data_IF_019827032874
#
_entry.id   IF_019827032874
#
_cell.length_a   1.000
_cell.length_b   1.000
_cell.length_c   1.000
_cell.angle_alpha   90.00
_cell.angle_beta   90.00
_cell.angle_gamma   90.00
#
_symmetry.space_group_name_H-M   'P 1'
#
loop_
_entity.id
_entity.type
_entity.pdbx_description
1 polymer ?
#
# COMPACT_ATOMS: atom_id res chain seq x y z
N UNK A 1 13.76 34.89 -28.21
CA UNK A 1 13.34 34.05 -29.58
C UNK A 1 13.58 32.59 -29.05
N UNK A 2 12.69 31.98 -29.41
CA UNK A 2 12.53 30.24 -28.41
C UNK A 2 13.00 29.48 -29.62
N UNK A 3 14.07 28.96 -29.16
CA UNK A 3 14.61 27.91 -30.62
C UNK A 3 13.54 26.99 -30.82
N UNK A 4 13.31 27.10 -32.19
CA UNK A 4 12.38 25.87 -32.69
C UNK A 4 13.31 24.16 -32.94
N UNK A 5 13.02 23.28 -32.42
CA UNK A 5 13.66 22.16 -32.50
C UNK A 5 13.82 21.68 -33.52
N UNK A 6 15.13 21.22 -34.05
CA UNK A 6 15.51 20.75 -35.21
C UNK A 6 14.83 19.29 -35.63
N UNK A 7 14.95 19.41 -37.06
CA UNK A 7 14.15 18.18 -37.52
C UNK A 7 14.43 16.77 -37.07
N UNK A 8 16.15 16.96 -36.78
CA UNK A 8 16.29 15.74 -35.89
C UNK A 8 16.10 14.86 -35.29
N UNK A 9 15.99 16.06 -34.07
CA UNK A 9 15.55 15.65 -32.37
C UNK A 9 13.67 15.06 -32.60
N UNK A 10 12.86 15.53 -34.04
CA UNK A 10 11.86 15.13 -34.07
C UNK A 10 11.91 13.47 -34.27
N UNK A 11 13.03 13.02 -35.56
CA UNK A 11 13.19 11.76 -36.16
C UNK A 11 13.59 10.95 -34.91
N UNK A 12 14.37 11.20 -34.29
CA UNK A 12 14.60 10.45 -33.09
C UNK A 12 13.07 10.38 -31.77
N UNK A 13 12.89 10.71 -31.62
CA UNK A 13 11.43 10.79 -30.98
C UNK A 13 10.48 9.56 -31.60
N UNK A 14 10.59 9.63 -32.45
CA UNK A 14 9.74 8.68 -33.41
C UNK A 14 10.20 7.46 -33.35
N UNK A 15 11.24 6.79 -33.01
CA UNK A 15 11.65 5.89 -33.18
C UNK A 15 11.34 4.84 -31.88
N UNK A 16 11.89 5.64 -30.68
CA UNK A 16 11.41 4.66 -29.15
C UNK A 16 10.49 4.99 -29.24
N UNK A 17 9.35 5.37 -29.91
CA UNK A 17 7.79 4.85 -29.68
C UNK A 17 7.49 4.04 -31.26
N UNK A 18 8.45 3.01 -31.70
CA UNK A 18 7.97 2.09 -32.58
C UNK A 18 7.83 0.87 -32.26
N UNK A 19 8.62 0.46 -31.02
CA UNK A 19 8.50 -1.03 -30.14
C UNK A 19 6.88 -0.98 -30.14
N UNK A 20 6.57 -2.21 -29.96
CA UNK A 20 5.02 -2.76 -29.66
C UNK A 20 5.19 -2.80 -28.45
N UNK A 21 3.73 -2.44 -27.64
CA UNK A 21 3.17 -2.47 -26.42
C UNK A 21 3.49 -4.04 -25.70
N UNK A 22 3.61 -4.98 -26.64
CA UNK A 22 4.23 -6.40 -26.05
C UNK A 22 5.42 -5.85 -25.28
N UNK A 23 6.50 -6.09 -26.22
CA UNK A 23 7.78 -6.36 -26.14
C UNK A 23 8.40 -5.14 -25.34
N UNK A 24 7.92 -3.50 -24.90
CA UNK A 24 7.71 -3.09 -24.07
C UNK A 24 7.58 -3.24 -22.64
N UNK A 25 6.01 -3.99 -22.53
CA UNK A 25 6.30 -5.10 -21.39
C UNK A 25 6.97 -5.85 -20.72
N UNK A 26 7.70 -6.81 -22.36
CA UNK A 26 8.03 -8.01 -21.68
C UNK A 26 9.76 -7.28 -21.01
N UNK A 27 10.03 -6.38 -21.64
CA UNK A 27 11.16 -5.31 -21.21
C UNK A 27 10.89 -5.02 -19.51
N UNK A 28 9.80 -4.57 -19.61
CA UNK A 28 9.84 -3.66 -18.40
C UNK A 28 9.45 -5.09 -16.76
N UNK A 29 8.98 -6.64 -17.41
CA UNK A 29 9.46 -7.34 -16.66
C UNK A 29 10.41 -7.70 -15.78
N UNK A 30 11.60 -7.30 -16.29
CA UNK A 30 13.21 -7.47 -15.83
C UNK A 30 13.29 -6.55 -15.09
N UNK A 31 12.88 -5.27 -15.32
CA UNK A 31 13.37 -4.58 -14.44
C UNK A 31 12.77 -4.76 -13.26
N UNK A 32 13.31 -3.59 -12.14
CA UNK A 32 13.13 -3.83 -10.68
C UNK A 32 12.07 -2.63 -10.81
N UNK A 33 10.97 -2.80 -10.00
CA UNK A 33 9.92 -1.75 -9.92
C UNK A 33 10.31 -0.17 -9.25
N UNK A 34 11.60 -0.55 -8.08
CA UNK A 34 12.31 1.39 -8.11
C UNK A 34 13.49 0.45 -8.02
N UNK A 35 14.31 1.27 -8.98
CA UNK A 35 14.40 2.49 -9.25
C UNK A 35 14.04 2.22 -10.74
N UNK A 36 13.93 1.52 -11.69
CA UNK A 36 14.53 1.33 -12.92
C UNK A 36 12.78 1.56 -13.67
N UNK A 37 11.93 0.79 -13.26
CA UNK A 37 10.81 1.11 -14.03
C UNK A 37 9.80 2.43 -13.42
N UNK A 38 10.37 2.32 -11.94
CA UNK A 38 9.39 3.87 -12.23
C UNK A 38 10.30 5.11 -12.64
N UNK A 39 11.21 4.79 -12.97
CA UNK A 39 12.12 6.09 -14.02
C UNK A 39 11.80 5.60 -15.69
N UNK A 40 11.62 5.03 -16.06
CA UNK A 40 10.66 4.13 -17.04
C UNK A 40 9.67 5.20 -17.23
N UNK A 41 8.77 5.19 -16.15
CA UNK A 41 7.12 5.75 -16.41
C UNK A 41 7.46 7.24 -16.51
N UNK A 42 8.39 7.88 -16.05
CA UNK A 42 8.84 9.17 -15.96
C UNK A 42 8.72 9.65 -18.09
N UNK A 43 9.60 8.58 -18.69
CA UNK A 43 9.76 8.89 -19.91
C UNK A 43 8.55 9.39 -20.68
N UNK A 44 7.40 9.12 -21.20
CA UNK A 44 5.88 9.70 -21.25
C UNK A 44 4.82 8.90 -21.30
N UNK A 45 3.73 9.06 -21.68
CA UNK A 45 2.50 8.70 -20.74
C UNK A 45 2.11 7.25 -21.56
N UNK A 46 2.70 6.70 -22.69
CA UNK A 46 2.65 5.98 -22.93
C UNK A 46 3.30 4.22 -21.92
N UNK A 47 4.60 5.14 -21.59
CA UNK A 47 5.56 4.24 -20.86
C UNK A 47 5.32 3.63 -19.13
N UNK A 48 4.42 5.22 -19.05
CA UNK A 48 3.54 5.22 -17.74
C UNK A 48 2.52 4.40 -17.67
N UNK A 49 2.13 4.19 -18.49
CA UNK A 49 0.80 2.83 -18.49
C UNK A 49 1.23 1.50 -18.52
N UNK A 50 2.40 1.04 -19.37
CA UNK A 50 3.52 -0.44 -19.75
C UNK A 50 3.69 -0.42 -18.17
N UNK A 51 4.22 0.57 -17.51
CA UNK A 51 5.57 0.56 -16.41
C UNK A 51 4.59 -0.22 -15.53
N UNK A 52 3.14 0.59 -15.55
CA UNK A 52 2.44 0.37 -14.28
C UNK A 52 1.22 -0.96 -14.39
N UNK A 53 1.36 -1.56 -15.76
CA UNK A 53 0.21 -2.25 -16.00
C UNK A 53 0.10 -3.35 -15.28
N UNK A 54 -0.87 -3.95 -14.55
CA UNK A 54 -1.19 -5.15 -13.89
C UNK A 54 -0.33 -6.23 -14.07
N UNK A 55 -0.28 -6.70 -15.59
CA UNK A 55 0.62 -7.60 -15.41
C UNK A 55 1.65 -7.64 -14.71
N UNK A 56 1.79 -6.74 -14.57
CA UNK A 56 3.24 -6.89 -13.49
C UNK A 56 3.26 -6.93 -12.23
N UNK A 57 2.55 -6.65 -11.66
CA UNK A 57 2.41 -7.07 -10.44
C UNK A 57 2.16 -8.22 -9.74
N UNK A 58 2.32 -9.10 -8.77
CA UNK A 58 2.16 -10.09 -7.86
C UNK A 58 0.85 -10.29 -7.29
N UNK A 59 0.36 -11.59 -8.13
CA UNK A 59 -1.35 -11.54 -7.11
C UNK A 59 -1.31 -12.67 -5.97
N UNK A 60 -2.19 -12.23 -5.04
CA UNK A 60 -2.76 -13.82 -4.07
C UNK A 60 -3.87 -14.18 -4.44
N UNK A 61 -3.78 -15.49 -5.27
CA UNK A 61 -4.75 -16.42 -5.57
C UNK A 61 -5.09 -17.28 -4.34
N UNK A 62 -6.22 -18.31 -4.48
CA UNK A 62 -6.60 -19.50 -3.57
C UNK A 62 -6.83 -20.69 -4.27
N UNK A 63 -6.97 -19.95 -5.96
CA UNK A 63 -7.58 -21.46 -6.83
C UNK A 63 -5.89 -22.00 -7.43
N UNK A 64 -5.97 -23.20 -6.87
CA UNK A 64 -5.15 -24.03 -7.19
C UNK A 64 -4.67 -24.15 -8.81
N UNK A 65 -5.40 -23.67 -9.64
CA UNK A 65 -5.23 -23.65 -11.08
C UNK A 65 -4.13 -22.76 -11.59
N UNK A 66 -3.95 -21.55 -11.16
CA UNK A 66 -3.42 -20.38 -11.43
C UNK A 66 -1.99 -20.75 -10.71
N UNK A 67 -1.91 -21.49 -9.96
CA UNK A 67 -0.10 -21.09 -8.93
C UNK A 67 0.86 -21.30 -10.66
N UNK A 68 0.27 -22.19 -11.62
CA UNK A 68 2.02 -22.36 -12.27
C UNK A 68 2.19 -21.08 -13.01
N UNK A 69 1.32 -19.72 -12.96
CA UNK A 69 1.83 -18.60 -13.64
C UNK A 69 2.92 -18.03 -12.60
N UNK A 70 4.06 -17.52 -13.58
CA UNK A 70 4.87 -16.67 -12.15
C UNK A 70 3.94 -15.58 -12.01
N UNK A 71 4.49 -15.16 -10.41
CA UNK A 71 3.82 -13.73 -9.97
C UNK A 71 2.51 -14.15 -9.27
N UNK A 72 2.75 -15.17 -9.26
CA UNK A 72 0.88 -15.74 -8.42
C UNK A 72 1.37 -16.31 -7.22
N UNK A 73 0.83 -16.07 -5.91
CA UNK A 73 1.14 -16.79 -4.94
C UNK A 73 -0.37 -17.10 -4.10
N UNK A 74 -0.05 -18.18 -3.04
CA UNK A 74 -1.27 -19.09 -2.66
C UNK A 74 -1.68 -18.01 -1.07
N UNK A 75 -0.66 -16.94 -0.48
CA UNK A 75 -0.73 -15.82 0.75
C UNK A 75 -0.24 -14.89 0.33
N UNK A 76 -0.54 -14.04 0.92
CA UNK A 76 -0.51 -12.64 1.47
C UNK A 76 1.02 -12.83 1.62
N UNK A 77 1.46 -13.67 2.78
CA UNK A 77 3.16 -13.79 3.32
C UNK A 77 3.92 -14.31 1.72
N UNK A 78 3.63 -15.25 1.75
CA UNK A 78 4.15 -15.91 0.07
C UNK A 78 4.63 -14.41 -1.08
N UNK A 79 3.25 -13.59 -0.76
CA UNK A 79 4.06 -13.04 -2.39
C UNK A 79 4.47 -11.38 -1.31
N UNK A 80 4.28 -10.93 0.07
CA UNK A 80 5.32 -10.21 0.18
C UNK A 80 6.69 -10.66 0.55
N UNK A 81 7.00 -11.80 0.51
CA UNK A 81 8.07 -11.91 1.04
C UNK A 81 8.76 -12.25 -0.37
N UNK A 82 8.10 -12.28 -1.38
CA UNK A 82 8.94 -13.07 -2.90
C UNK A 82 8.85 -11.36 -3.47
N UNK A 83 8.36 -10.55 -2.84
CA UNK A 83 8.07 -8.80 -3.56
C UNK A 83 9.71 -7.85 -3.67
N UNK A 84 9.46 -7.18 -4.27
CA UNK A 84 11.04 -6.31 -4.61
C UNK A 84 10.57 -4.94 -4.00
N UNK A 85 11.10 -3.88 -3.52
CA UNK A 85 11.13 -2.90 -2.88
C UNK A 85 10.10 -1.78 -4.65
N UNK A 86 9.00 -1.93 -4.04
CA UNK A 86 8.45 -0.72 -5.06
C UNK A 86 7.32 -2.12 -5.78
N UNK A 87 7.21 -2.84 -5.39
CA UNK A 87 5.75 -3.98 -6.11
C UNK A 87 4.76 -3.05 -5.78
N UNK A 88 3.89 -3.81 -6.83
CA UNK A 88 2.52 -3.59 -6.46
C UNK A 88 1.94 -5.48 -6.10
N UNK A 89 1.53 -5.62 -4.77
CA UNK A 89 0.20 -6.89 -4.61
C UNK A 89 -0.84 -6.82 -4.94
N UNK A 90 -1.89 -7.31 -5.52
CA UNK A 90 -2.93 -7.53 -6.29
C UNK A 90 -3.68 -8.84 -5.59
N UNK A 91 -4.31 -8.72 -4.00
CA UNK A 91 -4.82 -9.51 -3.68
C UNK A 91 -6.42 -9.96 -3.97
N UNK A 92 -6.67 -11.16 -4.72
CA UNK A 92 -7.88 -11.67 -5.25
C UNK A 92 -9.05 -11.68 -4.16
N UNK A 93 -10.64 -11.35 -4.86
CA UNK A 93 -11.52 -11.72 -4.78
C UNK A 93 -12.05 -12.66 -3.90
N UNK A 94 -13.49 -12.79 -3.11
CA UNK A 94 -13.59 -14.26 -3.38
C UNK A 94 -13.46 -14.69 -1.76
N UNK A 95 -13.27 -14.11 -0.78
CA UNK A 95 -12.85 -14.98 0.36
C UNK A 95 -12.26 -13.71 1.35
N UNK A 96 -11.86 -14.65 2.58
CA UNK A 96 -11.14 -13.94 3.71
C UNK A 96 -9.78 -15.00 3.52
N UNK A 97 -8.81 -14.43 3.51
CA UNK A 97 -7.26 -14.38 3.60
C UNK A 97 -6.39 -14.13 4.86
N UNK A 98 -6.10 -15.29 5.52
CA UNK A 98 -5.56 -15.16 6.71
C UNK A 98 -4.29 -14.86 6.80
N UNK A 99 -4.27 -13.40 8.13
CA UNK A 99 -2.96 -13.13 7.72
C UNK A 99 -2.58 -12.70 9.15
N UNK A 100 -1.24 -12.84 9.62
CA UNK A 100 -1.05 -12.81 11.47
C UNK A 100 0.17 -12.49 11.26
N UNK A 101 0.56 -10.89 11.78
CA UNK A 101 2.16 -10.70 11.79
C UNK A 101 2.65 -10.26 11.06
N UNK A 102 2.13 -10.00 9.88
CA UNK A 102 2.77 -10.14 8.32
C UNK A 102 3.71 -8.64 8.50
N UNK A 103 4.90 -8.80 8.32
CA UNK A 103 5.75 -7.67 8.40
C UNK A 103 6.33 -7.29 7.17
N UNK A 104 5.98 -6.00 6.62
CA UNK A 104 6.26 -4.91 5.39
C UNK A 104 7.41 -4.36 5.46
N UNK A 105 8.63 -5.07 5.44
CA UNK A 105 9.98 -4.29 5.69
C UNK A 105 10.50 -3.64 4.44
N UNK A 106 9.44 -4.01 3.13
CA UNK A 106 10.00 -2.78 2.11
C UNK A 106 9.20 -2.03 1.71
N UNK A 107 9.05 -1.51 0.70
CA UNK A 107 8.21 -0.62 0.25
C UNK A 107 7.19 -1.28 -1.06
N UNK A 108 5.90 -1.73 -0.52
CA UNK A 108 5.01 -1.76 -1.46
C UNK A 108 3.66 -1.47 -1.02
N UNK A 109 2.95 -1.68 -2.47
CA UNK A 109 1.27 -1.46 -2.49
C UNK A 109 0.42 -2.65 -2.64
N UNK A 110 -0.14 -2.60 -1.39
CA UNK A 110 -1.61 -3.65 -1.67
C UNK A 110 -2.53 -3.37 -1.92
N UNK A 111 -3.29 -3.86 -2.68
CA UNK A 111 -4.89 -3.31 -2.88
C UNK A 111 -5.01 -5.05 -3.30
N UNK A 112 -7.07 -4.46 -2.85
CA UNK A 112 -7.80 -5.61 -3.23
C UNK A 112 -8.18 -5.59 -4.71
N UNK A 113 -8.47 -6.63 -4.75
CA UNK A 113 -8.83 -6.88 -6.52
C UNK A 113 -10.37 -6.50 -6.79
N UNK A 114 -11.08 -6.11 -5.83
CA UNK A 114 -12.91 -6.01 -5.80
C UNK A 114 -13.16 -4.75 -6.24
N UNK A 115 -14.23 -4.52 -6.67
CA UNK A 115 -15.15 -3.14 -7.29
C UNK A 115 -15.03 -2.50 -5.56
N UNK A 116 -15.66 -3.33 -4.80
CA UNK A 116 -15.52 -2.92 -3.34
C UNK A 116 -14.87 -3.53 -2.28
N UNK A 117 -14.13 -2.58 -1.43
CA UNK A 117 -13.12 -3.31 -0.54
C UNK A 117 -13.82 -4.61 0.65
N UNK A 118 -15.17 -4.84 0.57
CA UNK A 118 -15.68 -5.94 1.33
C UNK A 118 -14.93 -7.10 0.62
N UNK A 119 -15.24 -7.07 -0.92
CA UNK A 119 -15.04 -8.63 -1.60
C UNK A 119 -14.03 -9.07 -1.70
N UNK A 120 -12.67 -8.26 -1.12
CA UNK A 120 -11.24 -8.72 -0.44
C UNK A 120 -10.72 -8.09 0.98
N UNK A 121 -11.36 -9.70 1.80
CA UNK A 121 -11.15 -9.36 3.00
C UNK A 121 -9.73 -10.23 3.72
N UNK A 122 -9.13 -9.34 4.39
CA UNK A 122 -7.91 -10.12 5.02
C UNK A 122 -8.24 -9.99 6.77
N UNK A 123 -8.12 -10.98 7.01
CA UNK A 123 -8.44 -11.56 8.38
C UNK A 123 -7.58 -12.26 9.28
N UNK A 124 -7.30 -11.34 10.57
CA UNK A 124 -6.08 -11.65 11.72
C UNK A 124 -7.17 -12.44 12.77
N UNK A 125 -7.05 -13.98 13.36
CA UNK A 125 -7.57 -14.35 14.52
C UNK A 125 -6.91 -13.69 15.61
N UNK A 126 -7.61 -14.69 16.70
CA UNK A 126 -6.73 -13.91 17.82
C UNK A 126 -5.40 -14.77 18.37
N UNK A 127 -4.70 -13.79 19.08
CA UNK A 127 -3.41 -14.66 19.38
C UNK A 127 -2.38 -13.96 19.13
N UNK A 128 -2.12 -12.89 17.72
CA UNK A 128 -1.51 -11.89 16.86
C UNK A 128 -1.72 -10.83 17.85
N UNK A 129 -0.71 -9.88 17.67
CA UNK A 129 -0.53 -8.37 17.89
C UNK A 129 -0.82 -7.43 17.05
N UNK A 130 -0.60 -7.58 15.55
CA UNK A 130 -1.25 -7.19 14.56
C UNK A 130 -1.67 -7.80 13.19
N UNK A 131 -2.27 -7.92 11.96
CA UNK A 131 -2.46 -8.20 11.15
C UNK A 131 -1.31 -8.21 9.81
N UNK A 132 -1.04 -6.70 10.00
CA UNK A 132 0.42 -6.61 9.17
C UNK A 132 1.09 -5.24 10.13
N UNK A 133 1.75 -5.46 9.99
CA UNK A 133 3.17 -4.41 10.71
C UNK A 133 4.01 -3.33 9.69
N UNK A 134 4.04 -2.41 9.35
CA UNK A 134 4.95 -1.75 8.55
C UNK A 134 6.19 -1.01 9.39
N UNK A 135 7.24 -1.39 8.73
CA UNK A 135 8.66 -0.87 8.70
C UNK A 135 9.28 -0.01 7.91
N UNK A 136 8.35 -0.28 6.95
CA UNK A 136 8.62 0.94 5.50
C UNK A 136 7.31 1.25 4.67
N UNK A 137 7.72 2.61 4.26
CA UNK A 137 6.63 3.51 3.44
C UNK A 137 6.12 2.53 2.16
N UNK A 138 4.53 2.43 2.34
CA UNK A 138 3.55 1.62 1.86
C UNK A 138 2.70 2.04 2.04
N UNK A 139 1.99 1.34 1.22
CA UNK A 139 0.17 1.56 0.61
C UNK A 139 -0.90 0.80 0.44
N UNK A 140 -1.60 0.86 1.25
CA UNK A 140 -2.86 -0.43 1.65
C UNK A 140 -4.04 0.24 0.62
N UNK A 141 -4.96 -0.54 -0.14
CA UNK A 141 -5.89 0.59 -0.90
C UNK A 141 -7.27 -0.65 -1.36
N UNK A 142 -8.06 -0.35 -0.73
CA UNK A 142 -9.52 -0.87 -1.46
C UNK A 142 -9.62 -2.49 -1.14
N UNK A 143 -9.49 -2.62 0.16
CA UNK A 143 -9.78 -4.02 0.92
C UNK A 143 -10.16 -3.71 2.49
N UNK A 144 -10.36 -4.77 2.94
CA UNK A 144 -10.75 -4.68 3.90
C UNK A 144 -10.10 -5.59 5.13
N UNK A 145 -9.73 -5.06 6.20
CA UNK A 145 -8.84 -5.75 7.32
C UNK A 145 -9.56 -5.79 8.58
N UNK A 146 -9.91 -7.31 9.06
CA UNK A 146 -10.28 -7.61 10.20
C UNK A 146 -9.48 -8.40 11.38
N UNK A 147 -9.72 -7.88 12.35
CA UNK A 147 -8.80 -8.76 13.56
C UNK A 147 -9.82 -8.57 14.60
N UNK A 148 -9.43 -9.93 15.19
CA UNK A 148 -10.62 -10.49 16.50
C UNK A 148 -10.05 -9.75 17.61
N UNK A 149 -8.43 -9.93 17.87
CA UNK A 149 -8.40 -9.18 19.18
C UNK A 149 -6.78 -8.97 18.70
N UNK A 150 -6.20 -7.68 18.66
CA UNK A 150 -5.15 -7.01 18.39
C UNK A 150 -5.51 -5.91 17.50
N UNK A 151 -4.44 -4.92 16.53
CA UNK A 151 -4.40 -3.80 15.86
C UNK A 151 -5.04 -4.41 14.20
N UNK A 152 -5.85 -3.58 13.56
CA UNK A 152 -5.52 -4.25 12.16
C UNK A 152 -3.93 -4.35 11.42
N UNK A 153 -3.99 -2.95 12.21
CA UNK A 153 -2.48 -2.16 10.65
C UNK A 153 -1.99 -1.67 12.09
N UNK A 154 -0.35 -2.16 12.11
CA UNK A 154 0.43 -1.48 13.18
C UNK A 154 1.58 -0.90 12.18
N UNK A 155 1.99 0.29 12.43
CA UNK A 155 3.00 1.09 12.01
C UNK A 155 3.75 1.77 13.03
N UNK A 156 5.34 1.45 12.49
CA UNK A 156 6.66 1.76 13.00
C UNK A 156 7.41 2.76 12.26
N UNK A 157 7.37 2.47 11.13
CA UNK A 157 8.51 3.21 9.85
C UNK A 157 8.19 3.64 8.50
N UNK A 158 8.19 4.33 8.15
CA UNK A 158 7.71 5.28 6.93
C UNK A 158 6.79 5.85 6.91
N UNK A 159 6.53 6.04 5.23
CA UNK A 159 4.93 6.29 5.63
C UNK A 159 3.63 5.49 5.30
N UNK A 160 2.96 5.51 5.70
CA UNK A 160 2.07 4.47 5.76
C UNK A 160 0.38 5.07 5.14
N UNK A 161 0.33 4.87 3.83
CA UNK A 161 -0.86 5.69 3.13
C UNK A 161 -2.10 4.43 2.91
N UNK A 162 -3.20 4.96 3.55
CA UNK A 162 -4.62 3.91 3.64
C UNK A 162 -5.46 4.73 3.08
N UNK A 163 -6.56 3.81 1.65
CA UNK A 163 -7.33 4.91 0.59
C UNK A 163 -8.29 4.22 0.48
N UNK A 164 -9.44 4.02 0.86
CA UNK A 164 -10.92 3.11 0.33
C UNK A 164 -10.80 2.07 0.90
N UNK A 165 -9.95 1.51 2.39
CA UNK A 165 -10.37 0.76 3.02
C UNK A 165 -11.42 0.42 3.76
N UNK A 166 -11.30 -0.50 4.49
CA UNK A 166 -12.56 -0.75 5.90
C UNK A 166 -11.57 -1.47 6.66
N UNK A 167 -11.09 -0.85 7.99
CA UNK A 167 -10.50 -1.46 9.15
C UNK A 167 -12.10 -1.88 10.23
N UNK A 168 -11.79 -3.47 11.15
CA UNK A 168 -12.97 -3.66 11.24
C UNK A 168 -12.02 -4.27 12.64
N UNK A 169 -11.84 -3.63 13.97
CA UNK A 169 -11.94 -4.75 15.11
C UNK A 169 -13.13 -5.44 15.26
N UNK A 170 -13.53 -6.78 15.75
CA UNK A 170 -14.65 -7.34 15.78
C UNK A 170 -15.15 -7.46 17.93
N UNK A 171 -15.74 -7.19 17.84
CA UNK A 171 -16.61 -7.26 19.08
C UNK A 171 -15.98 -8.10 20.25
N UNK A 172 -15.71 -7.78 21.10
CA UNK A 172 -15.05 -8.48 22.29
C UNK A 172 -14.97 -7.91 23.34
N UNK A 173 -15.14 -8.62 24.74
CA UNK A 173 -15.46 -8.23 25.57
C UNK A 173 -14.08 -7.55 26.33
N UNK A 174 -12.77 -7.45 25.48
CA UNK A 174 -11.74 -7.09 25.32
C UNK A 174 -11.37 -5.59 24.67
N UNK A 175 -12.80 -5.22 23.71
CA UNK A 175 -12.80 -4.02 22.89
C UNK A 175 -11.73 -2.72 23.41
N UNK A 176 -11.66 -2.61 24.64
CA UNK A 176 -11.08 -1.42 25.35
C UNK A 176 -9.94 -1.31 24.82
N UNK A 177 -8.98 -2.56 24.53
CA UNK A 177 -8.02 -3.05 24.33
C UNK A 177 -7.32 -2.50 22.96
N UNK A 178 -9.14 -2.93 21.89
CA UNK A 178 -7.97 -2.57 20.16
C UNK A 178 -8.38 -1.63 19.79
N UNK A 179 -7.70 -1.42 19.10
CA UNK A 179 -7.43 -0.44 18.05
C UNK A 179 -7.20 -0.70 16.57
N UNK A 180 -8.04 0.18 15.66
CA UNK A 180 -7.65 -0.83 14.03
C UNK A 180 -6.37 -0.44 13.50
N UNK A 181 -5.91 1.17 14.22
CA UNK A 181 -4.74 1.48 13.77
C UNK A 181 -3.90 1.76 15.30
N UNK A 182 -2.45 1.37 15.23
CA UNK A 182 -2.14 1.69 15.72
C UNK A 182 -0.37 1.92 15.30
N UNK A 183 0.19 3.12 15.92
CA UNK A 183 1.21 4.19 15.03
C UNK A 183 2.72 4.33 16.16
N UNK A 184 3.17 3.46 16.17
CA UNK A 184 4.54 3.76 17.07
C UNK A 184 5.39 4.33 16.72
N UNK A 185 5.79 4.86 15.25
CA UNK A 185 6.66 5.62 15.03
C UNK A 185 7.70 6.38 15.82
N UNK A 186 8.73 6.52 15.94
CA UNK A 186 9.54 6.85 16.77
C UNK A 186 10.80 7.81 15.83
N UNK A 187 10.96 9.00 16.42
CA UNK A 187 11.73 9.41 15.69
C UNK A 187 13.25 8.87 15.37
N UNK A 188 13.68 8.19 14.53
CA UNK A 188 14.98 7.59 14.62
C UNK A 188 16.09 8.84 14.80
N UNK A 189 16.14 8.52 16.10
CA UNK A 189 17.52 9.31 16.64
C UNK A 189 19.47 8.85 16.13
N UNK A 190 19.18 8.01 15.07
CA UNK A 190 20.44 7.17 13.60
C UNK A 190 20.20 8.09 12.90
N UNK A 191 18.84 8.04 12.25
CA UNK A 191 19.15 8.85 10.74
C UNK A 191 19.17 9.98 10.24
N UNK A 192 20.23 10.37 11.16
CA UNK A 192 21.06 11.67 9.86
C UNK A 192 21.33 11.57 8.40
N UNK A 193 21.02 10.41 7.66
CA UNK A 193 20.88 10.96 6.25
C UNK A 193 20.19 12.21 5.60
N UNK A 194 20.36 12.96 5.92
CA UNK A 194 20.41 14.84 5.09
C UNK A 194 19.96 14.18 3.51
N UNK A 195 19.22 13.33 3.24
CA UNK A 195 18.01 14.14 1.92
C UNK A 195 17.24 15.18 1.62
N UNK A 196 17.79 15.84 2.17
CA UNK A 196 16.39 16.99 1.56
C UNK A 196 15.47 17.11 0.61
N UNK A 197 13.96 16.35 1.32
CA UNK A 197 13.19 15.61 0.80
C UNK A 197 12.65 13.86 1.17
N UNK A 198 13.37 13.32 2.36
CA UNK A 198 13.02 12.62 2.90
C UNK A 198 11.55 12.62 3.82
N UNK A 199 10.34 11.84 3.31
CA UNK A 199 9.06 12.10 4.16
C UNK A 199 9.50 11.51 5.30
N UNK A 200 8.90 12.56 5.85
CA UNK A 200 8.64 12.30 8.08
C UNK A 200 7.82 10.82 7.92
N UNK A 201 8.21 9.98 8.91
CA UNK A 201 6.56 9.07 9.78
C UNK A 201 6.08 9.37 9.71
N UNK A 202 5.00 8.48 9.28
CA UNK A 202 3.68 8.66 9.62
C UNK A 202 2.58 8.59 8.81
N UNK A 203 1.08 8.74 9.30
CA UNK A 203 0.37 7.79 8.75
C UNK A 203 -0.65 8.83 7.70
N UNK A 204 -1.29 8.53 6.54
CA UNK A 204 -2.37 9.39 6.16
C UNK A 204 -3.14 8.19 5.62
N UNK A 205 -4.56 8.78 5.89
CA UNK A 205 -5.85 7.97 6.29
C UNK A 205 -6.63 8.78 5.06
N UNK A 206 -7.48 8.34 3.99
CA UNK A 206 -8.42 8.58 3.03
C UNK A 206 -9.01 7.25 3.02
N UNK A 207 -10.70 8.00 2.36
CA UNK A 207 -12.30 7.78 2.36
C UNK A 207 -12.40 6.23 3.05
N UNK A 208 -11.12 6.15 4.33
CA UNK A 208 -11.46 4.78 4.78
C UNK A 208 -12.24 4.62 5.60
N UNK A 209 -12.91 3.94 6.05
CA UNK A 209 -13.96 3.12 7.29
C UNK A 209 -13.28 2.46 8.26
N UNK A 210 -13.78 2.68 9.48
CA UNK A 210 -12.80 2.59 10.53
C UNK A 210 -14.58 1.87 11.64
N UNK A 211 -14.37 0.65 12.19
CA UNK A 211 -15.05 -0.15 12.91
C UNK A 211 -14.94 -0.54 14.15
N UNK A 212 -15.40 -0.67 15.32
CA UNK A 212 -15.16 -1.05 16.01
C UNK A 212 -13.91 -0.85 16.73
N UNK A 213 -13.50 -1.46 18.13
CA UNK A 213 -12.30 -0.70 18.71
C UNK A 213 -12.94 0.50 20.03
N UNK A 214 -11.95 0.66 20.60
CA UNK A 214 -12.03 1.73 21.71
C UNK A 214 -11.99 3.14 21.09
N UNK A 215 -10.79 3.24 20.17
CA UNK A 215 -10.44 4.55 19.47
C UNK A 215 -9.77 3.83 18.01
N UNK A 216 -10.13 4.80 17.32
CA UNK A 216 -9.83 4.40 15.94
C UNK A 216 -8.30 4.56 15.40
N UNK A 217 -7.20 5.26 15.86
CA UNK A 217 -6.35 5.13 16.60
C UNK A 217 -5.46 5.43 17.55
N UNK A 218 -4.53 4.49 17.94
CA UNK A 218 -3.67 4.61 18.88
C UNK A 218 -2.30 5.53 18.40
N UNK A 219 -1.67 6.65 18.92
CA UNK A 219 -0.65 7.13 18.64
C UNK A 219 0.61 6.81 19.78
N UNK A 220 1.79 6.67 19.33
CA UNK A 220 2.94 7.52 20.29
C UNK A 220 2.98 8.89 20.67
N UNK A 221 3.67 9.20 21.93
CA UNK A 221 3.19 10.84 22.45
C UNK A 221 4.08 11.77 21.62
N UNK A 222 4.59 11.34 20.71
CA UNK A 222 5.78 12.06 19.63
C UNK A 222 4.64 12.03 18.64
N UNK A 223 3.26 11.49 18.13
CA UNK A 223 3.09 12.40 16.57
C UNK A 223 1.93 12.68 17.83
N UNK A 224 0.90 13.34 16.39
CA UNK A 224 -0.16 14.00 16.73
C UNK A 224 -1.07 13.66 15.42
N UNK A 225 -2.52 13.66 15.75
CA UNK A 225 -3.44 13.83 14.94
C UNK A 225 -3.57 15.10 14.05
N UNK A 226 -3.49 15.03 12.98
CA UNK A 226 -4.08 16.17 11.83
C UNK A 226 -4.55 16.02 11.04
N UNK A 227 -5.32 17.28 10.40
CA UNK A 227 -6.07 17.41 9.33
C UNK A 227 -7.18 16.34 9.49
N UNK A 228 -8.25 16.14 10.42
CA UNK A 228 -9.11 15.27 10.45
C UNK A 228 -10.78 16.00 9.83
N UNK A 229 -11.06 14.88 9.01
CA UNK A 229 -12.20 15.40 8.35
C UNK A 229 -13.22 13.57 8.62
N UNK A 230 -14.58 14.14 8.79
CA UNK A 230 -14.87 12.64 9.08
C UNK A 230 -16.58 13.48 8.07
N UNK A 231 -16.71 12.34 7.19
CA UNK A 231 -18.11 12.25 6.50
C UNK A 231 -18.90 11.11 6.49
N UNK A 232 -20.31 11.47 7.34
CA UNK A 232 -21.28 10.73 7.49
C UNK A 232 -21.98 10.77 6.27
N UNK A 233 -21.64 9.49 5.44
CA UNK A 233 -22.86 8.67 4.92
C UNK A 233 -23.76 8.51 5.48
N UNK A 234 -25.13 8.06 4.33
CA UNK A 234 -26.50 7.30 5.37
C UNK A 234 -26.27 6.22 5.72
N UNK A 235 -24.99 5.70 5.28
CA UNK A 235 -24.71 4.25 5.69
C UNK A 235 -23.69 3.96 6.46
N UNK A 236 -22.86 4.77 6.54
CA UNK A 236 -21.44 4.36 7.11
C UNK A 236 -20.63 5.84 7.49
N UNK A 237 -19.98 5.85 7.71
CA UNK A 237 -18.48 6.75 8.65
C UNK A 237 -17.16 6.57 7.74
N UNK A 238 -16.80 7.80 6.76
CA UNK A 238 -15.59 7.82 6.38
C UNK A 238 -14.84 8.72 6.82
N UNK A 239 -13.92 8.66 7.52
CA UNK A 239 -12.45 8.91 7.25
C UNK A 239 -11.34 9.50 7.11
N UNK A 240 -11.16 10.98 7.06
CA UNK A 240 -10.01 11.61 6.44
C UNK A 240 -8.91 11.60 7.53
N UNK A 241 -7.46 11.93 7.81
CA UNK A 241 -6.79 12.13 8.67
C UNK A 241 -5.13 11.72 8.60
N UNK A 242 -4.58 12.59 9.02
CA UNK A 242 -2.74 12.19 8.94
C UNK A 242 -2.53 12.16 10.37
N UNK A 243 -1.45 11.63 10.32
CA UNK A 243 -0.29 11.15 11.44
C UNK A 243 0.94 11.64 11.35
N UNK A 244 1.18 12.76 12.25
CA UNK A 244 2.53 13.59 11.99
C UNK A 244 3.34 13.80 12.99
N UNK A 245 4.40 13.59 13.28
CA UNK A 245 4.93 14.21 14.45
C UNK A 245 5.25 15.39 14.90
N UNK A 246 4.90 15.80 16.12
CA UNK A 246 4.55 17.12 16.65
C UNK A 246 5.86 17.72 16.08
N UNK A 247 5.09 19.00 15.55
CA UNK A 247 6.31 20.12 15.32
C UNK A 247 6.71 20.74 16.97
N UNK A 248 7.75 20.65 17.13
CA UNK A 248 8.23 21.01 18.63
C UNK A 248 8.20 22.93 18.22
#
# INVERSE_FOLDING_TARGET
MAETPTMEDNKQRKWINNLDDGCLMHIFSFLSPIPDRYNTALVCHRWRYLACHPRLWLRVERSIKDLSESGVFPTVEAAVAAARPGDTILIATGGVHSVSNIQITKPLCLIGGGELPEETTLFCSRGSESALEFLCTSKLSNLTVKAELGCCLLHRKGRLIIDGCVLQCESNPLDYLSCPIVCTASPDKLSSSSVKGGYADGVSVSQTRIEGGAKAILTSEDLALRHVRVIYARTALFFWFDVEHKLQ
#
